data_IF_809130583260
#
_entry.id   IF_809130583260
#
_cell.length_a   1.000
_cell.length_b   1.000
_cell.length_c   1.000
_cell.angle_alpha   90.00
_cell.angle_beta   90.00
_cell.angle_gamma   90.00
#
_symmetry.space_group_name_H-M   'P 1'
#
loop_
_entity.id
_entity.type
_entity.pdbx_description
1 polymer ?
#
# COMPACT_ATOMS: atom_id res chain seq x y z
N UNK A 1 -0.05 -16.13 -1.25
CA UNK A 1 0.97 -14.82 -2.34
C UNK A 1 1.30 -14.35 -1.30
N UNK A 2 0.93 -14.02 -0.09
CA UNK A 2 2.09 -13.47 1.56
C UNK A 2 1.57 -14.79 2.21
N UNK A 3 2.74 -15.19 2.18
CA UNK A 3 2.61 -16.11 3.66
C UNK A 3 3.72 -16.11 4.94
N UNK A 4 3.46 -15.36 6.23
CA UNK A 4 4.01 -15.17 7.75
C UNK A 4 4.35 -16.64 8.10
N UNK A 5 5.10 -16.92 8.55
CA UNK A 5 5.41 -17.98 9.53
C UNK A 5 6.09 -17.67 11.00
N UNK A 6 5.08 -17.63 12.08
CA UNK A 6 5.90 -17.61 13.69
C UNK A 6 6.85 -15.84 13.41
N UNK A 7 6.24 -15.02 12.93
CA UNK A 7 6.83 -13.62 12.70
C UNK A 7 6.79 -13.13 13.41
N UNK A 8 8.26 -12.74 14.10
CA UNK A 8 8.13 -11.55 15.62
C UNK A 8 8.97 -10.47 15.37
N UNK A 9 8.29 -9.46 15.09
CA UNK A 9 9.40 -8.25 15.07
C UNK A 9 9.21 -7.30 16.08
N UNK A 10 10.88 -6.90 16.53
CA UNK A 10 10.92 -6.01 17.63
C UNK A 10 12.06 -4.83 17.10
N UNK A 11 11.58 -3.61 17.67
CA UNK A 11 12.78 -2.45 17.58
C UNK A 11 13.50 -2.17 18.27
N UNK A 12 14.41 -1.44 17.95
CA UNK A 12 15.20 -0.93 19.09
C UNK A 12 14.48 -0.11 20.43
N UNK A 13 14.68 -0.44 21.17
CA UNK A 13 14.05 -0.01 22.60
C UNK A 13 13.37 -1.03 22.94
N UNK A 14 13.32 -2.35 22.69
CA UNK A 14 12.53 -3.55 22.87
C UNK A 14 10.93 -3.31 22.97
N UNK A 15 10.46 -2.16 21.81
CA UNK A 15 9.51 -2.81 21.93
C UNK A 15 8.78 -3.77 20.76
N UNK A 16 8.03 -4.35 20.94
CA UNK A 16 7.64 -5.52 20.62
C UNK A 16 6.05 -5.50 19.33
N UNK A 17 6.35 -4.97 18.07
CA UNK A 17 5.52 -4.63 17.33
C UNK A 17 4.31 -6.08 17.02
N UNK A 18 5.39 -7.01 16.26
CA UNK A 18 4.70 -8.09 16.08
C UNK A 18 5.08 -9.43 16.85
N UNK A 19 4.19 -9.96 17.08
CA UNK A 19 4.32 -11.29 18.17
C UNK A 19 3.49 -11.97 17.99
N UNK A 20 4.67 -13.61 16.81
CA UNK A 20 3.89 -14.47 16.45
C UNK A 20 3.48 -14.55 15.57
N UNK A 21 3.24 -13.71 14.70
CA UNK A 21 1.96 -14.01 13.57
C UNK A 21 2.18 -15.03 12.42
N UNK A 22 1.15 -15.57 12.49
CA UNK A 22 0.77 -17.14 11.32
C UNK A 22 -0.28 -16.26 10.50
N UNK A 23 -0.06 -16.16 8.53
CA UNK A 23 -0.74 -15.92 8.14
C UNK A 23 -1.03 -15.60 6.98
N UNK A 24 -1.62 -16.39 5.92
CA UNK A 24 -1.94 -16.69 4.51
C UNK A 24 -2.62 -15.74 3.69
N UNK A 25 -2.19 -14.97 3.07
CA UNK A 25 -2.95 -14.29 1.81
C UNK A 25 -3.01 -15.08 0.37
N UNK A 26 -3.97 -14.95 -0.12
CA UNK A 26 -4.02 -15.77 -1.40
C UNK A 26 -3.89 -14.97 -2.69
N UNK A 27 -3.73 -15.25 -3.81
CA UNK A 27 -3.44 -14.17 -5.01
C UNK A 27 -5.12 -13.40 -4.83
N UNK A 28 -5.06 -12.42 -5.37
CA UNK A 28 -7.11 -11.51 -5.77
C UNK A 28 -7.42 -11.74 -4.37
N UNK A 29 -6.99 -11.80 -2.97
CA UNK A 29 -7.56 -12.03 -1.95
C UNK A 29 -7.64 -10.10 -1.57
N UNK A 30 -9.03 -10.03 -0.95
CA UNK A 30 -8.97 -8.21 -0.24
C UNK A 30 -8.97 -8.81 1.69
N UNK A 31 -7.85 -7.99 2.09
CA UNK A 31 -7.68 -8.07 3.21
C UNK A 31 -7.78 -6.97 4.30
N UNK A 32 -8.49 -6.28 4.71
CA UNK A 32 -8.90 -5.42 5.97
C UNK A 32 -8.01 -5.58 7.29
N UNK A 33 -6.98 -4.96 7.41
CA UNK A 33 -6.35 -5.09 8.82
C UNK A 33 -7.03 -4.33 9.62
N UNK A 34 -7.76 -4.53 10.94
CA UNK A 34 -8.08 -3.71 11.86
C UNK A 34 -7.25 -3.89 13.28
N UNK A 35 -7.65 -3.36 14.37
CA UNK A 35 -6.99 -2.77 15.27
C UNK A 35 -6.79 -1.40 15.73
N UNK A 36 -6.48 -1.22 17.19
CA UNK A 36 -5.55 0.16 17.82
C UNK A 36 -4.71 0.64 17.39
N UNK A 37 -4.69 1.73 17.36
CA UNK A 37 -3.01 2.51 16.62
C UNK A 37 -1.82 1.70 17.97
N UNK A 38 -1.02 1.31 17.11
CA UNK A 38 0.31 0.67 17.72
C UNK A 38 0.28 -1.08 17.77
N UNK A 39 -0.96 -1.41 17.28
CA UNK A 39 -1.10 -2.94 17.09
C UNK A 39 -0.53 -3.59 16.24
N UNK A 40 0.74 -2.92 15.62
CA UNK A 40 1.44 -3.45 14.30
C UNK A 40 0.97 -3.54 13.00
N UNK A 41 -0.23 -3.14 12.38
CA UNK A 41 -0.63 -2.68 11.22
C UNK A 41 -0.01 -2.69 9.79
N UNK A 42 0.82 -1.10 10.59
CA UNK A 42 1.75 -0.31 9.47
C UNK A 42 3.16 -1.52 9.44
N UNK A 43 3.46 -1.83 10.98
CA UNK A 43 4.33 -3.07 10.73
C UNK A 43 4.46 -4.27 9.39
N UNK A 44 3.45 -4.76 9.86
CA UNK A 44 2.47 -5.65 8.79
C UNK A 44 3.15 -5.06 7.44
N UNK A 45 2.69 -4.32 7.15
CA UNK A 45 2.88 -3.99 5.80
C UNK A 45 3.99 -3.42 5.52
N UNK A 46 4.89 -3.17 6.17
CA UNK A 46 6.59 -2.84 5.92
C UNK A 46 7.15 -3.69 5.99
N UNK A 47 6.56 -4.79 6.55
CA UNK A 47 7.40 -6.00 6.35
C UNK A 47 7.43 -6.96 5.16
N UNK A 48 6.04 -6.80 4.52
CA UNK A 48 5.81 -7.06 3.20
C UNK A 48 6.20 -6.53 2.10
N UNK A 49 6.25 -5.04 2.40
CA UNK A 49 7.14 -4.37 0.82
C UNK A 49 8.63 -4.24 1.10
N UNK A 50 9.15 -5.17 2.57
CA UNK A 50 10.67 -5.54 2.77
C UNK A 50 11.17 -3.87 2.89
N UNK A 51 10.62 -2.94 3.53
CA UNK A 51 11.07 -1.82 3.93
C UNK A 51 11.63 -2.35 5.36
N UNK A 52 10.88 -3.09 6.47
CA UNK A 52 11.50 -3.84 7.25
C UNK A 52 11.83 -5.21 7.16
N UNK A 53 12.61 -5.91 8.36
CA UNK A 53 12.88 -7.18 8.01
C UNK A 53 12.45 -8.13 9.65
N UNK A 54 11.78 -9.25 9.14
CA UNK A 54 11.42 -10.03 10.81
C UNK A 54 12.59 -10.23 11.28
N UNK A 55 12.10 -9.92 13.31
CA UNK A 55 13.49 -10.51 13.78
C UNK A 55 13.59 -11.75 14.25
N UNK A 56 12.09 -12.23 14.00
CA UNK A 56 12.71 -13.91 13.73
C UNK A 56 11.11 -14.45 13.14
N UNK A 57 11.15 -15.75 12.97
CA UNK A 57 9.89 -16.21 11.89
C UNK A 57 10.23 -15.64 9.84
N UNK A 58 9.58 -16.10 9.14
CA UNK A 58 9.73 -15.96 7.87
C UNK A 58 8.42 -15.37 7.51
N UNK A 59 8.54 -14.57 6.41
CA UNK A 59 8.01 -13.46 5.78
C UNK A 59 7.89 -14.12 4.08
N UNK A 60 7.31 -14.36 3.34
CA UNK A 60 7.47 -14.70 2.22
C UNK A 60 6.51 -13.79 1.25
N UNK A 61 6.82 -13.28 0.26
CA UNK A 61 6.16 -12.63 -1.11
C UNK A 61 6.28 -12.82 -2.48
N UNK A 62 5.26 -13.74 -2.77
CA UNK A 62 5.26 -14.32 -4.80
C UNK A 62 6.23 -15.19 -4.29
N UNK A 63 7.03 -16.15 -3.49
CA UNK A 63 7.65 -17.13 -3.44
C UNK A 63 8.56 -16.54 -2.81
N UNK A 64 9.04 -15.27 -2.81
CA UNK A 64 10.22 -14.45 -1.92
C UNK A 64 10.64 -14.41 -0.64
N UNK A 65 11.54 -15.38 -0.11
CA UNK A 65 11.76 -14.71 1.12
C UNK A 65 12.33 -13.75 1.62
N UNK A 66 11.55 -12.59 2.10
CA UNK A 66 11.55 -11.10 2.39
C UNK A 66 12.66 -10.99 3.16
N UNK A 67 12.90 -11.52 4.43
CA UNK A 67 14.04 -11.60 5.43
C UNK A 67 15.44 -11.75 4.70
N UNK A 68 15.57 -12.81 3.79
CA UNK A 68 16.65 -13.00 3.17
C UNK A 68 17.41 -12.05 1.36
N UNK A 69 16.06 -11.19 1.43
CA UNK A 69 16.45 -10.41 0.30
C UNK A 69 17.62 -9.47 0.00
N UNK A 70 18.88 -9.56 -0.22
CA UNK A 70 19.58 -8.49 -0.81
C UNK A 70 18.96 -7.02 -0.92
N UNK A 71 19.58 -6.29 -0.89
CA UNK A 71 19.76 -4.89 -1.43
C UNK A 71 18.97 -4.66 -2.89
N UNK A 72 19.81 -5.60 -3.44
CA UNK A 72 19.71 -5.80 -4.78
C UNK A 72 18.20 -6.25 -5.56
N UNK A 73 17.76 -7.08 -4.84
CA UNK A 73 16.28 -7.53 -5.12
C UNK A 73 15.67 -7.18 -4.70
N UNK A 74 15.67 -6.01 -3.59
CA UNK A 74 14.08 -5.63 -2.90
C UNK A 74 13.62 -4.31 -3.99
N UNK A 75 14.58 -3.72 -5.15
CA UNK A 75 13.84 -2.81 -6.06
C UNK A 75 12.82 -3.73 -7.23
N UNK A 76 13.28 -5.03 -7.61
CA UNK A 76 12.68 -5.81 -8.40
C UNK A 76 11.00 -6.38 -7.72
N UNK A 77 11.24 -6.65 -6.22
CA UNK A 77 10.15 -6.86 -5.25
C UNK A 77 9.15 -5.66 -5.79
N UNK A 78 9.81 -4.58 -5.11
CA UNK A 78 8.77 -3.15 -5.10
C UNK A 78 7.97 -3.10 -6.34
N UNK A 79 8.01 -3.23 -7.41
CA UNK A 79 7.79 -2.85 -8.92
C UNK A 79 6.17 -3.81 -8.71
N UNK A 80 6.50 -4.49 -8.66
CA UNK A 80 5.12 -5.42 -8.76
C UNK A 80 4.20 -5.13 -6.83
N UNK A 81 4.55 -4.11 -6.25
CA UNK A 81 3.88 -3.99 -4.85
C UNK A 81 3.62 -2.39 -5.16
N UNK A 82 2.07 -2.19 -5.01
CA UNK A 82 1.61 -0.30 -4.81
C UNK A 82 1.87 -0.33 -3.47
N UNK A 83 2.44 0.67 -2.93
CA UNK A 83 2.41 1.47 -1.19
C UNK A 83 1.66 2.89 -1.63
N UNK A 84 0.84 2.52 -0.49
CA UNK A 84 0.16 3.92 -0.50
C UNK A 84 0.58 3.75 1.52
N UNK A 85 1.13 5.15 1.62
CA UNK A 85 1.74 5.31 3.39
C UNK A 85 0.82 6.27 3.86
N UNK A 86 0.91 6.40 4.85
CA UNK A 86 -0.41 7.11 5.71
C UNK A 86 0.36 8.70 6.09
N UNK A 87 2.00 8.81 5.76
CA UNK A 87 2.57 10.00 5.44
C UNK A 87 2.82 10.53 4.36
N UNK A 88 2.02 10.14 3.08
CA UNK A 88 2.13 10.49 1.78
C UNK A 88 3.43 9.91 0.75
N UNK A 89 4.66 9.82 1.36
CA UNK A 89 5.98 9.83 1.07
C UNK A 89 5.62 10.63 -0.24
N UNK A 90 5.24 11.19 -0.59
CA UNK A 90 5.38 12.18 -1.67
C UNK A 90 6.74 13.06 -2.07
N UNK A 91 7.33 13.36 -3.43
CA UNK A 91 8.05 14.15 -3.69
C UNK A 91 8.06 15.64 -3.75
N UNK A 92 8.11 16.44 -2.58
CA UNK A 92 7.85 17.92 -2.81
C UNK A 92 8.37 18.77 -3.73
N UNK A 93 9.76 18.19 -3.76
CA UNK A 93 10.32 18.77 -5.22
C UNK A 93 9.74 18.55 -6.98
N UNK A 94 8.87 17.78 -6.87
CA UNK A 94 8.12 17.35 -8.31
C UNK A 94 6.83 17.64 -7.69
N UNK A 95 6.31 17.87 -9.24
CA UNK A 95 5.08 17.92 -9.83
C UNK A 95 4.28 16.49 -9.10
N UNK A 96 2.86 16.64 -9.41
CA UNK A 96 1.96 15.60 -9.84
C UNK A 96 2.58 14.41 -10.48
N UNK A 97 2.18 14.96 -11.84
CA UNK A 97 2.91 14.08 -12.90
C UNK A 97 3.84 13.30 -12.69
N UNK A 98 4.96 14.38 -12.62
CA UNK A 98 6.25 13.45 -11.87
C UNK A 98 6.57 12.77 -10.85
N UNK A 99 6.00 12.92 -9.85
CA UNK A 99 5.20 11.96 -8.62
C UNK A 99 4.74 10.51 -9.43
N UNK A 100 3.76 10.66 -10.63
CA UNK A 100 3.27 9.56 -10.64
C UNK A 100 3.56 8.65 -11.66
N UNK A 101 4.01 9.25 -12.77
CA UNK A 101 5.10 8.51 -13.68
C UNK A 101 6.29 7.73 -13.04
N UNK A 102 6.88 8.47 -12.18
CA UNK A 102 8.47 8.17 -11.04
C UNK A 102 8.29 6.53 -11.35
N UNK A 103 7.36 5.92 -11.09
CA UNK A 103 7.16 4.08 -10.52
C UNK A 103 7.51 3.50 -12.28
N UNK A 104 6.88 4.16 -13.08
CA UNK A 104 7.09 3.52 -14.28
C UNK A 104 8.24 4.14 -14.67
N UNK A 105 8.88 4.91 -14.49
CA UNK A 105 10.19 5.05 -15.42
C UNK A 105 11.03 3.89 -15.16
N UNK A 106 10.99 4.10 -13.37
CA UNK A 106 11.38 3.22 -12.86
C UNK A 106 11.53 2.01 -13.15
N UNK A 107 10.28 1.29 -13.92
CA UNK A 107 10.10 -0.14 -14.21
C UNK A 107 10.69 -0.41 -15.92
N UNK A 108 11.04 1.10 -16.45
CA UNK A 108 11.75 0.78 -17.65
C UNK A 108 10.98 1.26 -18.95
N UNK A 109 9.56 1.58 -18.23
CA UNK A 109 9.15 2.48 -19.57
C UNK A 109 9.29 3.70 -20.46
N UNK A 110 8.96 3.35 -21.34
CA UNK A 110 8.94 4.63 -22.13
C UNK A 110 8.36 5.82 -21.84
N UNK A 111 8.99 7.09 -22.17
CA UNK A 111 8.37 8.71 -21.86
C UNK A 111 7.03 8.53 -22.05
N UNK A 112 6.76 8.20 -23.07
CA UNK A 112 4.86 8.51 -24.00
C UNK A 112 3.98 7.69 -23.19
N UNK A 113 4.54 6.37 -23.19
CA UNK A 113 3.52 5.48 -22.41
C UNK A 113 3.43 5.85 -20.44
N UNK A 114 4.57 6.40 -20.29
CA UNK A 114 4.50 6.41 -18.77
C UNK A 114 3.69 7.80 -18.38
N UNK A 115 4.17 8.48 -19.42
CA UNK A 115 2.80 10.11 -19.27
C UNK A 115 1.42 9.56 -19.98
N UNK A 116 1.31 8.82 -20.43
CA UNK A 116 -0.50 8.29 -20.65
C UNK A 116 -1.06 7.39 -19.63
N UNK A 117 0.06 6.54 -19.36
CA UNK A 117 -0.56 6.42 -17.65
C UNK A 117 -0.58 6.89 -17.09
N UNK A 118 0.12 7.75 -16.77
CA UNK A 118 -0.13 8.88 -15.27
C UNK A 118 -1.05 9.43 -15.54
N UNK A 119 -1.54 10.13 -16.34
CA UNK A 119 -2.37 11.12 -16.53
C UNK A 119 -3.80 10.01 -16.97
N UNK A 120 -3.94 8.76 -16.90
CA UNK A 120 -5.25 8.09 -17.02
C UNK A 120 -5.38 7.75 -15.15
N UNK A 121 -3.95 7.78 -14.30
CA UNK A 121 -4.70 7.32 -12.99
C UNK A 121 -4.61 8.82 -12.31
N UNK A 122 -4.30 9.69 -12.66
CA UNK A 122 -4.49 10.79 -12.21
C UNK A 122 -5.94 11.46 -12.27
N UNK A 123 -6.43 11.54 -13.68
CA UNK A 123 -7.98 11.30 -13.91
C UNK A 123 -8.72 10.55 -12.89
N UNK A 124 -8.44 8.87 -13.24
CA UNK A 124 -9.26 8.45 -11.69
C UNK A 124 -9.47 8.74 -10.62
N UNK A 125 -7.85 9.18 -9.72
CA UNK A 125 -8.52 9.84 -9.14
C UNK A 125 -8.65 11.73 -8.65
N UNK A 126 -9.37 11.82 -9.95
CA UNK A 126 -9.77 13.29 -9.43
C UNK A 126 -8.69 14.67 -9.91
N UNK A 127 -7.43 14.01 -10.02
CA UNK A 127 -6.56 14.94 -10.31
C UNK A 127 -5.67 15.46 -11.55
N UNK A 128 -5.86 14.76 -12.82
CA UNK A 128 -5.64 15.00 -13.80
C UNK A 128 -5.63 16.89 -14.13
N UNK A 129 -6.79 17.81 -14.11
CA UNK A 129 -6.11 19.25 -14.04
C UNK A 129 -5.22 19.92 -12.88
N UNK A 130 -4.80 19.06 -12.36
CA UNK A 130 -3.96 19.76 -10.77
C UNK A 130 -2.51 18.56 -11.84
N UNK A 131 -2.35 18.17 -12.73
CA UNK A 131 -0.83 17.31 -13.12
C UNK A 131 0.23 18.20 -13.17
N UNK A 132 0.06 19.42 -13.33
CA UNK A 132 1.76 20.33 -13.31
C UNK A 132 1.62 21.06 -11.80
N UNK A 133 0.64 20.45 -10.56
CA UNK A 133 0.92 21.49 -9.31
C UNK A 133 1.55 20.54 -8.49
N UNK A 134 2.35 21.38 -7.42
CA UNK A 134 3.34 20.73 -6.58
C UNK A 134 2.25 20.58 -5.32
N UNK A 135 2.95 19.44 -4.56
CA UNK A 135 2.34 18.67 -3.82
C UNK A 135 2.17 20.05 -2.55
N UNK A 136 2.95 20.40 -2.48
CA UNK A 136 2.59 21.67 -1.18
C UNK A 136 1.43 22.67 -1.50
N UNK A 137 1.25 22.84 -2.38
CA UNK A 137 -0.15 23.31 -2.81
C UNK A 137 -1.27 22.68 -3.19
N UNK A 138 -1.24 21.19 -2.92
CA UNK A 138 -2.38 20.29 -2.38
C UNK A 138 -2.95 20.08 -1.91
N UNK A 139 -4.43 20.13 -1.07
CA UNK A 139 -4.70 19.92 0.34
C UNK A 139 -4.72 18.79 0.61
N UNK A 140 -4.81 18.44 1.92
CA UNK A 140 -4.06 16.67 2.28
C UNK A 140 -5.04 15.63 1.79
N UNK A 141 -6.44 15.84 1.88
CA UNK A 141 -7.08 15.06 0.83
C UNK A 141 -6.43 14.47 -0.93
N UNK A 142 -6.03 15.69 -1.57
CA UNK A 142 -5.26 15.66 -2.48
C UNK A 142 -4.00 15.15 -2.56
N UNK A 143 -2.92 15.21 -1.76
CA UNK A 143 -1.81 14.48 -1.58
C UNK A 143 -1.98 13.50 -1.30
N UNK A 144 -3.33 12.96 -0.70
CA UNK A 144 -3.49 11.67 -0.30
C UNK A 144 -4.25 10.65 -1.63
N UNK A 145 -5.25 10.90 -2.42
CA UNK A 145 -5.09 10.61 -4.10
C UNK A 145 -3.82 10.59 -4.49
N UNK A 146 -3.18 11.74 -4.80
CA UNK A 146 -1.70 11.75 -5.32
C UNK A 146 -1.05 10.08 -5.55
N UNK A 147 -0.90 10.19 -3.79
CA UNK A 147 -0.17 8.98 -3.19
C UNK A 147 -1.04 7.71 -4.43
N UNK A 148 -1.92 7.42 -4.36
CA UNK A 148 -2.96 6.39 -4.38
C UNK A 148 -2.60 6.25 -5.90
N UNK A 149 -2.79 7.20 -6.74
CA UNK A 149 -2.55 7.47 -8.41
C UNK A 149 -1.24 6.64 -8.38
N UNK A 150 0.08 7.36 -7.73
CA UNK A 150 1.20 7.01 -7.75
C UNK A 150 1.50 5.26 -7.75
N UNK A 151 0.75 5.10 -6.44
CA UNK A 151 0.46 3.40 -6.40
C UNK A 151 -0.02 2.51 -7.07
N UNK A 152 -1.04 2.69 -7.88
CA UNK A 152 -1.83 2.31 -8.66
C UNK A 152 -1.42 1.99 -10.16
N UNK A 153 -0.40 3.09 -10.75
CA UNK A 153 0.01 3.49 -12.14
C UNK A 153 0.50 2.72 -13.00
N UNK A 154 1.47 1.82 -12.00
CA UNK A 154 2.17 0.61 -12.48
C UNK A 154 1.25 -0.96 -12.99
N UNK A 155 -0.26 -0.76 -12.01
CA UNK A 155 -1.15 -1.72 -12.03
C UNK A 155 -0.24 -3.15 -11.27
N UNK A 156 -0.16 -2.87 -9.83
CA UNK A 156 0.65 -4.09 -9.50
C UNK A 156 -0.15 -4.83 -9.25
N UNK A 157 0.43 -6.22 -9.25
CA UNK A 157 -0.64 -6.97 -8.38
C UNK A 157 -0.89 -7.60 -7.11
N UNK A 158 0.16 -6.58 -6.31
CA UNK A 158 -0.35 -6.81 -4.70
C UNK A 158 -0.24 -4.98 -4.43
N UNK A 159 -1.68 -4.69 -4.03
CA UNK A 159 -1.65 -3.07 -2.87
C UNK A 159 -1.70 -3.41 -1.79
N UNK A 160 -0.63 -2.18 -1.26
CA UNK A 160 -0.68 -2.50 0.35
C UNK A 160 -0.81 -1.06 0.59
N UNK A 161 -1.95 -0.68 1.72
CA UNK A 161 -2.34 0.36 2.13
C UNK A 161 -2.46 0.86 3.32
N UNK A 162 -2.25 1.60 4.27
CA UNK A 162 -2.13 2.21 5.40
C UNK A 162 -2.94 3.48 5.70
N UNK A 163 -3.48 3.42 5.89
CA UNK A 163 -5.13 4.42 6.33
C UNK A 163 -5.39 5.45 5.09
N UNK A 164 -6.01 4.88 3.72
CA UNK A 164 -6.43 5.63 2.75
C UNK A 164 -7.47 6.69 2.86
N UNK A 165 -7.84 6.65 3.96
CA UNK A 165 -9.19 7.15 3.88
C UNK A 165 -9.44 8.11 5.20
N UNK A 166 -8.42 8.05 6.37
CA UNK A 166 -8.23 9.02 7.51
C UNK A 166 -8.43 10.61 6.89
N UNK A 167 -7.98 11.01 6.18
CA UNK A 167 -7.92 12.65 5.42
C UNK A 167 -8.95 12.92 4.71
N UNK A 168 -9.85 11.79 4.25
CA UNK A 168 -10.64 12.25 3.31
C UNK A 168 -12.29 12.80 3.93
N UNK A 169 -12.84 13.59 3.08
CA UNK A 169 -14.71 13.94 3.09
C UNK A 169 -15.15 12.49 2.94
N UNK A 170 -16.18 12.54 2.97
CA UNK A 170 -17.12 10.85 2.98
C UNK A 170 -17.67 10.36 1.66
N UNK A 171 -17.08 11.33 0.37
CA UNK A 171 -17.78 11.08 -1.09
C UNK A 171 -16.13 11.01 -1.49
N UNK A 172 -15.37 11.29 -1.26
CA UNK A 172 -13.94 11.08 -1.96
C UNK A 172 -13.62 9.40 -0.65
N UNK A 173 -13.89 9.38 0.09
CA UNK A 173 -13.12 8.13 1.12
C UNK A 173 -14.43 7.16 0.44
N UNK A 174 -15.59 7.30 -0.22
CA UNK A 174 -16.03 5.95 -0.94
C UNK A 174 -15.39 6.08 -2.23
N UNK A 175 -15.48 6.88 -2.99
CA UNK A 175 -15.24 6.94 -4.21
C UNK A 175 -13.57 6.19 -4.00
N UNK A 176 -12.68 6.07 -3.08
CA UNK A 176 -11.15 5.76 -2.93
C UNK A 176 -11.62 4.08 -2.68
N UNK A 177 -12.50 4.07 -1.68
CA UNK A 177 -12.94 2.71 -1.54
C UNK A 177 -13.73 1.58 -3.00
N UNK A 178 -14.30 2.18 -3.52
CA UNK A 178 -15.07 1.68 -4.57
C UNK A 178 -13.77 1.52 -5.74
N UNK A 179 -12.88 2.55 -6.24
CA UNK A 179 -11.53 1.97 -6.87
C UNK A 179 -10.82 0.64 -6.21
N UNK A 180 -10.61 0.51 -4.91
CA UNK A 180 -10.26 -0.80 -4.50
C UNK A 180 -10.83 -1.73 -4.76
N UNK A 181 -12.45 -1.55 -4.96
CA UNK A 181 -13.39 -2.82 -5.25
C UNK A 181 -12.76 -3.00 -6.75
N UNK A 182 -12.80 -2.20 -7.88
CA UNK A 182 -12.05 -2.12 -9.09
C UNK A 182 -10.70 -2.75 -9.21
N UNK A 183 -10.25 -2.46 -8.21
CA UNK A 183 -8.56 -3.35 -8.77
C UNK A 183 -8.79 -4.69 -8.21
N UNK A 184 -9.53 -4.97 -6.88
CA UNK A 184 -9.62 -6.47 -6.41
C UNK A 184 -10.48 -7.33 -7.60
N UNK A 185 -11.71 -6.74 -8.27
CA UNK A 185 -12.37 -7.32 -9.18
C UNK A 185 -11.47 -7.89 -10.61
N UNK A 186 -10.86 -7.11 -10.73
CA UNK A 186 -9.44 -7.25 -11.71
C UNK A 186 -8.16 -8.38 -11.72
N UNK A 187 -8.30 -9.07 -10.38
CA UNK A 187 -7.67 -10.05 -9.78
C UNK A 187 -6.28 -9.25 -8.89
N UNK A 188 -6.41 -7.75 -8.37
CA UNK A 188 -5.00 -7.48 -7.64
C UNK A 188 -5.67 -7.90 -6.18
N UNK A 189 -4.28 -8.41 -5.54
CA UNK A 189 -4.40 -8.82 -4.01
C UNK A 189 -4.25 -7.40 -3.49
N UNK A 190 -5.40 -7.18 -2.20
CA UNK A 190 -4.98 -6.13 -1.52
C UNK A 190 -4.78 -6.11 -0.34
N UNK A 191 -4.14 -5.60 0.47
CA UNK A 191 -3.77 -5.48 2.25
C UNK A 191 -4.09 -4.30 2.54
N UNK A 192 -4.92 -4.01 3.31
CA UNK A 192 -5.46 -2.60 3.65
C UNK A 192 -5.44 -2.07 5.02
N UNK A 193 -4.69 -1.44 5.94
CA UNK A 193 -4.97 -1.36 7.02
C UNK A 193 -5.82 -0.12 7.56
N UNK A 194 -6.85 0.20 8.20
CA UNK A 194 -7.68 0.95 8.41
C UNK A 194 -8.71 1.02 9.54
N UNK A 195 -9.28 1.57 9.86
CA UNK A 195 -10.10 1.99 11.26
C UNK A 195 -11.72 2.32 10.55
N UNK A 196 -11.58 1.93 9.18
CA UNK A 196 -13.09 3.10 8.66
C UNK A 196 -13.88 1.74 8.42
N UNK A 197 -14.74 1.63 9.12
CA UNK A 197 -15.90 0.94 9.71
C UNK A 197 -17.15 0.73 8.14
N UNK A 198 -16.75 1.33 6.64
CA UNK A 198 -17.19 1.49 5.51
C UNK A 198 -16.91 0.20 4.80
N UNK A 199 -15.40 0.45 4.86
CA UNK A 199 -14.08 -0.15 4.37
C UNK A 199 -14.75 -1.99 4.35
N UNK A 200 -14.88 -1.99 5.51
CA UNK A 200 -14.65 -3.34 6.42
C UNK A 200 -16.51 -4.07 5.78
N UNK A 201 -17.42 -3.41 5.34
CA UNK A 201 -18.29 -3.70 5.02
C UNK A 201 -18.50 -4.30 3.09
N UNK A 202 -17.16 -4.20 2.99
CA UNK A 202 -16.94 -4.40 1.62
C UNK A 202 -17.15 -5.70 1.24
N UNK A 203 -17.92 -6.32 0.28
CA UNK A 203 -18.10 -7.74 0.08
C UNK A 203 -16.93 -8.59 -0.67
N UNK A 204 -16.60 -9.35 -0.59
CA UNK A 204 -15.73 -10.12 -0.62
C UNK A 204 -14.19 -9.77 0.16
N UNK A 205 -14.14 -9.31 1.42
CA UNK A 205 -13.10 -8.83 2.30
C UNK A 205 -13.25 -9.96 3.34
N UNK A 206 -12.11 -10.13 3.54
CA UNK A 206 -11.60 -11.02 4.87
C UNK A 206 -10.79 -9.57 5.68
N UNK A 207 -11.83 -9.86 7.39
CA UNK A 207 -10.97 -8.62 8.64
C UNK A 207 -9.88 -9.67 9.15
N UNK A 208 -9.54 -9.20 9.50
CA UNK A 208 -8.36 -9.30 10.50
C UNK A 208 -8.30 -8.65 11.24
N UNK A 209 -8.34 -9.03 13.19
CA UNK A 209 -7.96 -7.74 13.90
C UNK A 209 -6.70 -8.18 14.25
N UNK A 210 -5.95 -6.90 14.73
CA UNK A 210 -4.51 -7.78 15.72
C UNK A 210 -4.72 -6.34 16.48
N UNK A 211 -4.38 -7.02 17.72
CA UNK A 211 -4.06 -6.91 19.33
C UNK A 211 -2.83 -7.03 19.57
N UNK A 212 -2.01 -5.50 20.39
CA UNK A 212 -0.93 -6.10 20.67
C UNK A 212 0.01 -6.91 19.59
N UNK A 213 -0.12 -7.05 18.65
CA UNK A 213 0.89 -7.32 18.01
C UNK A 213 0.70 -8.62 17.58
N UNK A 214 -0.27 -9.61 17.91
CA UNK A 214 -0.93 -11.19 17.53
C UNK A 214 -2.15 -10.48 16.78
N UNK A 215 -2.52 -11.68 15.97
CA UNK A 215 -4.02 -11.76 15.39
C UNK A 215 -4.89 -12.28 16.33
N UNK A 216 -6.23 -11.82 16.40
CA UNK A 216 -6.77 -12.04 17.48
C UNK A 216 -7.98 -12.81 16.24
#
# INVERSE_FOLDING_TARGET
MIIFSDVVKRYPGGHTALDGISLEVERGEMIFLTGRSGAGKSTLLKLVAAIERPTSGMVTVSGQNVGRLNRHAVPYLRRNIGLVFQDHKLLFDRSAMENVILPLIIAGATRREALKRARAALDKVGLLERERSMPVTLSGGEQQRLCIARAIVSRPALLLVDEPTGNLDADYASAILAMFQDFHQVGATLLIATHDERALALPGARVLHLEQGRLA
#
